data_IF_875722660884
#
_entry.id   IF_875722660884
#
_cell.length_a   1.000
_cell.length_b   1.000
_cell.length_c   1.000
_cell.angle_alpha   90.00
_cell.angle_beta   90.00
_cell.angle_gamma   90.00
#
_symmetry.space_group_name_H-M   'P 1'
#
loop_
_entity.id
_entity.type
_entity.pdbx_description
1 polymer ?
#
# COMPACT_ATOMS: atom_id res chain seq x y z
N UNK A 1 -15.48 17.63 0.00
CA UNK A 1 -14.73 18.53 1.32
C UNK A 1 -14.16 17.58 1.92
N UNK A 2 -14.87 16.55 2.66
CA UNK A 2 -14.32 15.81 3.88
C UNK A 2 -12.78 15.06 3.48
N UNK A 3 -12.76 14.61 2.17
CA UNK A 3 -11.58 13.62 1.64
C UNK A 3 -10.60 14.82 1.93
N UNK A 4 -10.38 15.84 1.24
CA UNK A 4 -9.38 16.67 0.95
C UNK A 4 -8.84 17.49 2.70
N UNK A 5 -9.80 17.45 3.35
CA UNK A 5 -8.92 17.24 4.92
C UNK A 5 -8.60 15.96 5.81
N UNK A 6 -9.03 14.92 4.86
CA UNK A 6 -8.34 13.22 5.42
C UNK A 6 -7.05 13.16 4.78
N UNK A 7 -7.12 13.27 3.55
CA UNK A 7 -5.85 13.07 2.69
C UNK A 7 -4.66 13.35 3.15
N UNK A 8 -3.97 14.96 3.20
CA UNK A 8 -3.06 15.38 4.00
C UNK A 8 -2.80 14.45 5.25
N UNK A 9 -3.59 14.24 6.11
CA UNK A 9 -2.99 13.41 7.61
C UNK A 9 -2.86 12.53 6.97
N UNK A 10 -3.41 11.41 6.06
CA UNK A 10 -2.71 10.45 5.93
C UNK A 10 -1.63 10.42 4.73
N UNK A 11 -1.07 11.11 4.24
CA UNK A 11 0.23 11.54 3.82
C UNK A 11 1.44 11.56 4.26
N UNK A 12 0.92 11.71 5.95
CA UNK A 12 2.08 12.18 6.82
C UNK A 12 1.85 11.34 8.17
N UNK A 13 1.75 10.13 8.18
CA UNK A 13 0.77 9.10 9.17
C UNK A 13 2.26 8.96 10.26
N UNK A 14 2.87 9.68 10.96
CA UNK A 14 4.09 9.66 11.81
C UNK A 14 3.77 10.65 12.70
N UNK A 15 4.62 10.69 13.56
CA UNK A 15 5.51 11.75 14.26
C UNK A 15 6.73 12.41 13.61
N UNK A 16 6.32 14.10 13.04
CA UNK A 16 6.84 14.86 12.46
C UNK A 16 7.37 15.19 13.10
N UNK A 17 7.87 15.19 14.75
CA UNK A 17 8.65 15.92 15.45
C UNK A 17 9.68 15.07 15.91
N UNK A 18 9.28 13.68 16.10
CA UNK A 18 10.24 12.49 16.29
C UNK A 18 11.43 11.68 15.50
N UNK A 19 10.78 11.99 14.01
CA UNK A 19 11.00 11.04 12.87
C UNK A 19 12.40 11.89 11.95
N UNK A 20 12.95 11.73 11.66
CA UNK A 20 13.88 12.07 10.61
C UNK A 20 13.28 11.91 9.18
N UNK A 21 13.02 12.51 8.74
CA UNK A 21 11.94 12.11 7.58
C UNK A 21 12.62 11.62 6.30
N UNK A 22 13.63 11.26 5.99
CA UNK A 22 14.73 10.52 5.32
C UNK A 22 14.59 9.11 5.36
N UNK A 23 13.78 8.94 6.95
CA UNK A 23 13.94 7.36 7.22
C UNK A 23 12.99 6.91 6.91
N UNK A 24 11.81 7.12 6.03
CA UNK A 24 10.51 6.57 6.58
C UNK A 24 9.79 5.76 5.38
N UNK A 25 10.78 5.83 3.88
CA UNK A 25 10.46 4.63 3.15
C UNK A 25 9.85 5.75 1.81
N UNK A 26 9.94 5.79 0.51
CA UNK A 26 9.60 6.75 -0.52
C UNK A 26 8.30 6.45 -0.67
N UNK A 27 7.32 4.93 -0.39
CA UNK A 27 6.46 4.75 -1.33
C UNK A 27 5.31 4.27 -0.23
N UNK A 28 4.03 3.99 -0.09
CA UNK A 28 3.26 3.79 1.02
C UNK A 28 2.05 3.79 0.04
N UNK A 29 1.16 2.93 0.61
CA UNK A 29 -0.02 2.95 0.50
C UNK A 29 -1.29 2.45 1.88
N UNK A 30 -2.15 4.33 1.69
CA UNK A 30 -3.06 3.88 2.70
C UNK A 30 -4.38 3.55 2.48
N UNK A 31 -5.43 3.06 2.99
CA UNK A 31 -6.64 2.61 2.72
C UNK A 31 -8.08 3.68 3.30
N UNK A 32 -8.73 4.41 2.47
CA UNK A 32 -10.19 5.00 3.41
C UNK A 32 -10.93 3.99 3.01
N UNK A 33 -11.88 3.58 4.01
CA UNK A 33 -12.76 2.36 3.57
C UNK A 33 -13.94 3.42 3.87
N UNK A 34 -14.99 2.99 2.55
CA UNK A 34 -16.29 4.11 2.30
C UNK A 34 -17.29 3.66 3.04
N UNK A 35 -18.60 4.15 2.95
CA UNK A 35 -19.76 3.75 3.83
C UNK A 35 -20.23 2.45 2.97
N UNK A 36 -19.96 1.71 1.88
CA UNK A 36 -20.01 0.19 1.57
C UNK A 36 -19.06 -0.51 1.59
N UNK A 37 -18.46 0.02 3.07
CA UNK A 37 -16.86 -1.03 3.15
C UNK A 37 -15.91 -1.38 1.59
N UNK A 38 -15.82 -0.53 0.86
CA UNK A 38 -15.09 -0.48 -0.28
C UNK A 38 -14.02 0.43 0.02
N UNK A 39 -12.64 -0.14 -0.44
CA UNK A 39 -11.43 0.22 0.02
C UNK A 39 -11.04 1.39 -1.39
N UNK A 40 -10.51 2.53 -0.91
CA UNK A 40 -10.26 3.85 -1.51
C UNK A 40 -8.61 3.77 -1.38
N UNK A 41 -8.08 3.35 -1.99
CA UNK A 41 -6.02 3.29 -1.88
C UNK A 41 -5.35 4.59 -2.15
N UNK A 42 -4.84 4.69 -1.13
CA UNK A 42 -4.02 6.55 -1.50
C UNK A 42 -2.74 6.11 -1.27
N UNK A 43 -2.51 6.10 -2.48
CA UNK A 43 -0.58 5.39 -3.33
C UNK A 43 0.01 6.42 -3.14
N UNK A 44 0.90 6.68 -1.73
CA UNK A 44 1.32 7.97 -1.95
C UNK A 44 3.33 7.56 -2.50
N UNK A 45 3.65 9.07 -2.98
CA UNK A 45 5.65 9.47 -2.81
C UNK A 45 5.88 10.14 -2.36
N UNK A 46 6.59 9.90 -1.26
CA UNK A 46 6.90 10.69 -0.22
C UNK A 46 8.27 11.10 -0.89
N UNK A 47 8.65 12.66 -0.87
CA UNK A 47 9.94 13.15 -1.32
C UNK A 47 10.87 13.14 -0.14
N UNK A 48 12.45 12.94 -0.83
CA UNK A 48 13.66 13.59 -0.20
C UNK A 48 13.46 14.04 0.99
N UNK A 49 13.60 14.08 1.96
CA UNK A 49 13.35 15.09 3.41
C UNK A 49 12.06 14.88 3.31
N UNK A 50 10.78 14.17 3.43
CA UNK A 50 9.41 13.93 3.68
C UNK A 50 8.92 14.87 4.09
N UNK A 51 9.18 16.38 3.00
CA UNK A 51 8.71 17.43 3.74
C UNK A 51 7.44 17.35 2.49
N UNK A 52 7.25 16.52 1.79
CA UNK A 52 6.32 16.80 -0.01
C UNK A 52 5.57 15.63 0.26
N UNK A 53 4.22 15.13 -0.17
CA UNK A 53 4.19 13.91 -0.39
C UNK A 53 2.73 14.11 -1.42
N UNK A 54 3.55 13.13 -2.94
CA UNK A 54 2.28 12.73 -3.93
C UNK A 54 1.29 11.90 -3.86
N UNK A 55 -0.10 12.25 -3.91
CA UNK A 55 -0.85 10.80 -3.74
C UNK A 55 -1.75 10.83 -4.53
N UNK A 56 -2.06 9.78 -5.47
CA UNK A 56 -3.09 9.38 -6.23
C UNK A 56 -4.21 8.68 -5.17
N UNK A 57 -5.75 8.73 -5.32
CA UNK A 57 -6.30 8.03 -4.94
C UNK A 57 -7.21 7.32 -6.03
N UNK A 58 -7.50 6.35 -5.47
CA UNK A 58 -8.05 5.29 -6.37
C UNK A 58 -8.84 4.11 -6.01
N UNK A 59 -9.62 3.73 -6.41
CA UNK A 59 -10.56 2.39 -5.72
C UNK A 59 -10.02 0.83 -6.81
N UNK A 60 -9.18 1.51 -7.80
CA UNK A 60 -8.09 -0.06 -8.41
C UNK A 60 -6.80 0.21 -7.50
N UNK A 61 -6.41 -1.30 -7.20
CA UNK A 61 -5.50 -1.74 -6.59
C UNK A 61 -4.46 -1.90 -7.47
N UNK A 62 -3.95 -1.17 -7.95
CA UNK A 62 -2.70 -1.06 -9.16
C UNK A 62 -1.66 -0.24 -8.41
N UNK A 63 -1.05 -0.97 -7.72
CA UNK A 63 0.34 -0.57 -6.87
C UNK A 63 0.97 -0.33 -7.44
N UNK A 64 1.92 -1.59 -8.65
CA UNK A 64 2.89 -1.23 -9.45
C UNK A 64 2.42 0.12 -10.62
N UNK A 65 1.63 0.42 -10.81
CA UNK A 65 1.09 0.99 -12.04
C UNK A 65 1.63 2.23 -11.39
N UNK A 66 0.41 2.23 -10.06
CA UNK A 66 0.48 4.03 -9.57
C UNK A 66 1.72 4.46 -9.29
N UNK A 67 2.89 3.55 -8.44
CA UNK A 67 4.01 3.69 -7.99
C UNK A 67 4.83 3.98 -8.89
N UNK A 68 4.94 3.42 -10.45
CA UNK A 68 5.20 4.05 -11.84
C UNK A 68 4.92 5.36 -11.87
N UNK A 69 3.70 5.60 -11.77
CA UNK A 69 3.00 6.85 -12.14
C UNK A 69 3.48 7.79 -11.75
N UNK A 70 3.38 7.92 -9.93
CA UNK A 70 4.50 8.61 -9.16
C UNK A 70 5.07 9.16 -9.25
N UNK A 71 5.95 8.33 -9.39
CA UNK A 71 7.78 8.92 -9.66
C UNK A 71 7.54 9.83 -11.58
N UNK A 72 6.96 9.15 -12.54
CA UNK A 72 6.41 9.98 -13.53
C UNK A 72 6.34 11.29 -13.35
N UNK A 73 5.23 11.66 -12.23
CA UNK A 73 4.58 13.00 -12.27
C UNK A 73 5.96 13.94 -11.00
N UNK A 74 6.53 12.90 -10.00
CA UNK A 74 7.43 13.01 -9.14
C UNK A 74 8.44 14.03 -10.37
N UNK A 75 8.99 13.66 -11.43
CA UNK A 75 10.07 13.76 -12.58
C UNK A 75 9.21 15.10 -13.11
N UNK A 76 8.43 15.23 -13.55
CA UNK A 76 7.67 15.94 -14.37
C UNK A 76 7.55 17.44 -13.83
N UNK A 77 7.32 17.17 -12.01
CA UNK A 77 6.89 18.25 -11.04
C UNK A 77 9.04 18.86 -11.20
N UNK A 78 9.76 18.37 -11.14
CA UNK A 78 11.43 18.19 -10.73
C UNK A 78 11.65 19.07 -12.44
N UNK A 79 10.98 18.63 -13.42
CA UNK A 79 11.51 19.60 -14.94
C UNK A 79 10.62 20.64 -14.96
N UNK A 80 9.66 20.48 -14.59
CA UNK A 80 8.91 22.06 -14.32
C UNK A 80 7.58 21.96 -15.45
N UNK A 81 7.45 20.86 -15.64
CA UNK A 81 6.99 20.17 -17.11
C UNK A 81 5.33 20.22 -16.59
N UNK A 82 5.14 21.35 -16.58
CA UNK A 82 3.45 21.10 -16.09
C UNK A 82 2.47 21.39 -17.14
N UNK A 83 2.53 21.19 -18.25
CA UNK A 83 1.70 20.89 -19.37
C UNK A 83 1.68 19.03 -19.37
N UNK A 84 2.47 18.89 -20.11
CA UNK A 84 2.84 17.23 -19.93
C UNK A 84 2.48 16.90 -18.70
N UNK A 85 2.67 16.83 -17.48
CA UNK A 85 1.87 16.55 -16.46
C UNK A 85 0.44 16.87 -16.50
N UNK A 86 -0.18 17.67 -16.81
CA UNK A 86 -1.74 18.17 -17.14
C UNK A 86 -1.93 17.38 -17.90
N UNK A 87 -1.54 17.17 -19.28
CA UNK A 87 -2.13 16.16 -20.12
C UNK A 87 -2.05 14.69 -19.28
N UNK A 88 -1.02 14.21 -18.93
CA UNK A 88 -0.58 12.78 -18.71
C UNK A 88 -2.27 12.57 -17.73
N UNK A 89 -2.54 13.40 -16.89
CA UNK A 89 -3.10 13.82 -15.73
C UNK A 89 -4.86 13.26 -16.02
N UNK A 90 -5.04 14.19 -16.99
CA UNK A 90 -6.48 14.64 -17.82
C UNK A 90 -6.91 13.35 -18.60
N UNK A 91 -5.91 12.74 -19.69
CA UNK A 91 -5.81 11.50 -20.30
C UNK A 91 -6.15 10.30 -19.40
N UNK A 92 -5.68 10.15 -18.27
CA UNK A 92 -5.76 9.05 -17.37
C UNK A 92 -7.04 8.88 -16.51
N UNK A 93 -7.26 10.17 -16.30
CA UNK A 93 -8.58 10.43 -15.59
C UNK A 93 -10.02 9.79 -17.05
N UNK A 94 -9.86 10.74 -17.97
CA UNK A 94 -11.26 10.80 -18.87
C UNK A 94 -11.27 9.28 -19.70
N UNK A 95 -10.10 8.57 -19.41
CA UNK A 95 -9.55 7.28 -19.96
C UNK A 95 -11.13 6.32 -19.42
N UNK A 96 -11.27 5.48 -19.61
CA UNK A 96 -12.56 4.50 -19.31
C UNK A 96 -11.42 3.04 -18.53
N UNK A 97 -12.11 2.84 -17.66
CA UNK A 97 -11.60 1.69 -16.75
C UNK A 97 -11.11 0.73 -17.56
N UNK A 98 -9.76 0.43 -18.08
CA UNK A 98 -9.17 -0.99 -18.84
C UNK A 98 -9.88 -2.00 -18.75
N UNK A 99 -10.37 -3.00 -19.13
CA UNK A 99 -10.26 -4.38 -19.14
C UNK A 99 -8.47 -4.58 -18.22
N UNK A 100 -8.91 -6.54 -17.50
CA UNK A 100 -7.55 -6.81 -17.21
C UNK A 100 -6.20 -7.36 -18.46
N UNK A 101 -5.04 -6.78 -18.73
CA UNK A 101 -4.30 -7.69 -19.47
C UNK A 101 -4.12 -6.98 -21.10
N UNK A 102 -5.10 -5.39 -20.57
CA UNK A 102 -5.11 -4.68 -21.83
C UNK A 102 -4.06 -3.14 -21.77
N UNK A 103 -3.01 -3.09 -22.83
CA UNK A 103 -2.38 -2.03 -23.17
C UNK A 103 -3.36 -0.56 -23.10
N UNK A 104 -2.98 0.30 -22.20
CA UNK A 104 -3.34 1.41 -22.21
C UNK A 104 -2.08 2.57 -22.39
N UNK A 105 -2.10 3.29 -23.55
CA UNK A 105 -1.00 4.17 -23.81
C UNK A 105 -1.74 5.42 -23.24
N UNK A 106 -0.89 6.37 -21.96
CA UNK A 106 -0.71 7.75 -22.14
C UNK A 106 -0.23 8.97 -22.59
N UNK A 107 0.03 8.73 -24.13
CA UNK A 107 0.58 9.87 -24.76
C UNK A 107 0.28 10.91 -25.23
N UNK A 108 0.69 12.19 -24.93
CA UNK A 108 0.40 13.35 -25.37
C UNK A 108 1.06 13.15 -26.81
N UNK A 109 -0.10 13.50 -27.88
CA UNK A 109 0.27 13.77 -29.44
C UNK A 109 0.54 11.82 -29.88
N UNK A 110 0.01 11.77 -30.99
CA UNK A 110 0.01 10.73 -31.70
C UNK A 110 -0.58 9.00 -31.90
N UNK A 111 -1.05 8.99 -32.58
CA UNK A 111 -1.84 7.61 -32.48
C UNK A 111 -0.80 6.33 -32.94
N UNK A 112 -1.03 5.21 -31.70
CA UNK A 112 -0.68 3.59 -31.78
C UNK A 112 -1.25 3.02 -32.72
N UNK A 113 -1.27 3.09 -34.05
CA UNK A 113 -1.85 1.71 -35.27
C UNK A 113 -0.93 0.16 -34.36
N UNK A 114 -2.26 -0.60 -33.43
CA UNK A 114 -0.92 -2.01 -33.18
C UNK A 114 -1.53 -2.83 -34.45
N UNK A 115 -0.95 -2.92 -35.29
CA UNK A 115 -1.09 -4.02 -36.53
C UNK A 115 -0.33 -5.21 -35.82
N UNK A 116 -1.28 -6.34 -36.02
CA UNK A 116 -0.58 -7.79 -35.45
C UNK A 116 0.99 -7.71 -35.48
N UNK A 117 1.64 -8.13 -35.12
CA UNK A 117 3.25 -9.24 -34.93
C UNK A 117 4.11 -8.68 -36.19
N UNK A 118 4.33 -7.34 -35.86
CA UNK A 118 5.95 -6.64 -36.25
C UNK A 118 6.10 -5.45 -35.88
N UNK A 119 7.37 -5.06 -35.03
CA UNK A 119 7.62 -4.29 -34.68
C UNK A 119 8.67 -3.39 -35.33
N UNK A 120 8.18 -2.13 -36.24
CA UNK A 120 9.00 -1.53 -36.98
C UNK A 120 9.55 -0.31 -36.12
N UNK A 121 11.03 -0.80 -35.97
CA UNK A 121 11.99 0.04 -35.10
C UNK A 121 12.31 1.17 -36.55
N UNK A 122 11.92 2.14 -36.12
CA UNK A 122 12.32 3.45 -36.53
C UNK A 122 11.17 4.71 -35.83
N UNK A 123 11.98 5.11 -35.50
CA UNK A 123 11.74 7.05 -35.13
C UNK A 123 12.81 7.08 -34.20
N UNK A 124 13.92 8.36 -34.42
CA UNK A 124 14.27 8.81 -33.34
C UNK A 124 13.76 10.19 -32.74
N UNK A 125 13.07 10.12 -31.49
CA UNK A 125 13.40 10.72 -30.36
C UNK A 125 12.50 10.22 -29.26
N UNK A 126 13.00 9.87 -28.26
CA UNK A 126 12.16 9.10 -27.24
C UNK A 126 11.60 10.49 -26.50
N UNK A 127 10.35 10.65 -26.70
CA UNK A 127 9.22 11.56 -26.38
C UNK A 127 8.88 9.97 -25.18
N UNK A 128 9.08 10.21 -24.01
CA UNK A 128 8.52 9.11 -23.26
C UNK A 128 7.30 8.85 -23.25
N UNK A 129 6.88 7.85 -24.11
CA UNK A 129 5.38 7.31 -24.03
C UNK A 129 5.39 6.35 -22.54
N UNK A 130 4.59 7.12 -21.92
CA UNK A 130 3.64 6.31 -20.82
C UNK A 130 2.48 5.25 -21.06
N UNK A 131 2.85 4.02 -20.95
CA UNK A 131 2.52 2.81 -21.25
C UNK A 131 2.26 2.01 -20.33
N UNK A 132 1.14 1.59 -19.78
CA UNK A 132 0.92 0.32 -19.47
C UNK A 132 -0.05 -0.87 -19.19
N UNK A 133 0.34 -1.89 -19.02
CA UNK A 133 -0.71 -3.10 -19.01
C UNK A 133 -1.88 -3.21 -17.86
N UNK A 134 -3.10 -2.96 -17.88
CA UNK A 134 -3.75 -3.44 -16.91
C UNK A 134 -3.51 -4.49 -15.96
N UNK A 135 -3.28 -4.87 -14.85
CA UNK A 135 -3.16 -5.47 -14.09
C UNK A 135 -4.29 -6.89 -14.01
N UNK A 136 -4.55 -8.13 -13.96
CA UNK A 136 -5.20 -8.90 -13.49
C UNK A 136 -5.34 -9.62 -12.29
N UNK A 137 -6.55 -8.92 -11.41
CA UNK A 137 -7.30 -8.80 -10.00
C UNK A 137 -7.05 -10.04 -9.85
N UNK A 138 -7.40 -10.70 -10.20
CA UNK A 138 -7.89 -12.34 -10.01
C UNK A 138 -6.45 -13.22 -9.90
N UNK A 139 -5.72 -12.85 -10.84
CA UNK A 139 -4.07 -14.00 -10.52
C UNK A 139 -3.96 -13.71 -8.93
N UNK A 140 -3.20 -14.58 -8.86
CA UNK A 140 -2.63 -14.63 -7.75
C UNK A 140 -0.84 -14.00 -7.30
N UNK A 141 -0.45 -13.60 -6.77
CA UNK A 141 0.66 -12.12 -6.56
C UNK A 141 1.52 -13.21 -6.46
N UNK A 142 2.96 -12.88 -7.33
CA UNK A 142 3.97 -13.21 -8.01
C UNK A 142 5.12 -12.78 -6.74
N UNK A 143 6.00 -12.93 -6.31
CA UNK A 143 7.38 -12.56 -6.16
C UNK A 143 8.76 -12.55 -7.56
N UNK A 144 9.03 -11.60 -7.76
CA UNK A 144 9.02 -10.06 -6.85
C UNK A 144 8.30 -9.18 -7.42
N UNK A 145 6.87 -9.17 -9.23
CA UNK A 145 6.77 -8.25 -8.97
C UNK A 145 5.06 -7.84 -8.59
N UNK A 146 4.56 -8.25 -7.70
CA UNK A 146 4.13 -7.70 -6.57
C UNK A 146 4.88 -7.49 -5.58
N UNK A 147 4.64 -6.20 -5.32
CA UNK A 147 5.57 -4.96 -4.22
C UNK A 147 5.13 -5.59 -3.09
N UNK A 148 3.95 -5.67 -2.41
CA UNK A 148 3.55 -5.85 -0.99
C UNK A 148 3.73 -7.08 -0.49
N UNK A 149 4.04 -8.36 -1.56
CA UNK A 149 4.17 -9.42 -1.13
C UNK A 149 5.81 -9.70 -1.16
N UNK A 150 5.67 -9.30 -1.95
CA UNK A 150 7.97 -9.41 -2.37
C UNK A 150 8.60 -8.18 -0.70
N UNK A 151 7.90 -7.24 -0.37
CA UNK A 151 8.29 -6.44 0.73
C UNK A 151 8.07 -7.11 2.16
N UNK A 152 7.05 -8.20 2.31
CA UNK A 152 6.33 -8.13 2.99
C UNK A 152 7.11 -10.15 3.25
N UNK A 153 7.24 -10.70 2.65
CA UNK A 153 8.43 -11.81 3.04
C UNK A 153 9.93 -11.27 3.14
N UNK A 154 10.31 -10.24 2.17
CA UNK A 154 11.43 -9.94 2.56
C UNK A 154 11.64 -9.39 4.18
N UNK A 155 10.98 -8.90 4.63
CA UNK A 155 10.89 -8.27 6.00
C UNK A 155 10.39 -8.58 7.26
N UNK A 156 9.89 -9.96 6.69
CA UNK A 156 9.13 -10.62 8.04
C UNK A 156 9.69 -12.23 8.11
N UNK A 157 10.27 -12.84 9.18
CA UNK A 157 10.04 -13.90 9.30
C UNK A 157 9.30 -14.99 9.40
N UNK A 158 9.30 -16.02 8.66
CA UNK A 158 8.62 -17.22 8.25
C UNK A 158 7.40 -17.66 9.28
N UNK A 159 8.06 -18.11 10.50
CA UNK A 159 7.38 -17.90 12.31
C UNK A 159 6.37 -16.86 12.34
N UNK A 160 7.23 -15.68 12.00
CA UNK A 160 5.63 -14.19 12.13
C UNK A 160 5.02 -14.42 10.96
N UNK A 161 5.64 -15.23 9.97
CA UNK A 161 3.99 -14.76 8.66
C UNK A 161 3.25 -15.65 9.36
N UNK A 162 3.45 -16.90 9.99
CA UNK A 162 2.29 -17.80 9.98
C UNK A 162 1.96 -17.66 11.68
N UNK A 163 2.35 -16.93 12.32
CA UNK A 163 1.74 -16.66 13.47
C UNK A 163 0.64 -15.41 13.40
N UNK A 164 1.52 -14.32 12.74
CA UNK A 164 -0.07 -13.28 11.72
C UNK A 164 -1.28 -14.39 11.10
N UNK A 165 -0.80 -15.27 9.78
CA UNK A 165 -1.52 -15.93 9.54
C UNK A 165 -2.90 -16.85 10.58
N UNK A 166 -2.31 -17.43 11.16
CA UNK A 166 -3.20 -17.68 12.70
C UNK A 166 -3.79 -16.96 13.27
N UNK A 167 -3.34 -15.82 13.60
CA UNK A 167 -4.03 -14.34 14.53
C UNK A 167 -5.30 -14.09 13.31
N UNK A 168 -4.62 -13.83 12.07
CA UNK A 168 -5.74 -13.46 11.15
C UNK A 168 -7.26 -14.45 10.98
N UNK A 169 -6.58 -15.47 11.09
CA UNK A 169 -7.87 -16.68 11.19
C UNK A 169 -8.63 -16.86 12.25
N UNK A 170 -8.10 -16.44 13.59
CA UNK A 170 -9.10 -16.28 14.54
C UNK A 170 -9.68 -14.53 15.06
N UNK A 171 -9.83 -14.05 13.94
CA UNK A 171 -9.84 -12.51 13.94
C UNK A 171 -9.40 -11.56 15.02
N UNK A 172 -8.37 -12.16 15.49
CA UNK A 172 -7.33 -10.91 16.45
C UNK A 172 -7.70 -9.96 16.12
N UNK A 173 -7.49 -8.87 17.24
CA UNK A 173 -7.22 -7.35 17.04
C UNK A 173 -5.00 -7.32 16.77
N UNK A 174 -4.64 -6.95 15.77
CA UNK A 174 -3.57 -7.24 14.89
C UNK A 174 -2.94 -6.08 14.76
N UNK A 175 -1.68 -5.26 15.42
CA UNK A 175 -0.77 -4.48 14.71
C UNK A 175 0.38 -4.68 14.48
N UNK A 176 0.61 -3.79 13.31
CA UNK A 176 1.71 -4.16 12.97
C UNK A 176 2.41 -3.03 12.90
N UNK A 177 3.86 -3.02 13.11
CA UNK A 177 4.71 -2.00 13.49
C UNK A 177 6.04 -1.98 12.33
N UNK A 178 6.14 -0.81 11.81
CA UNK A 178 7.94 -0.71 11.84
C UNK A 178 8.13 0.92 11.61
N UNK A 179 9.11 1.38 11.52
CA UNK A 179 10.13 2.38 10.91
C UNK A 179 9.80 3.06 9.37
N UNK A 180 9.19 2.06 8.57
CA UNK A 180 9.38 2.29 7.41
C UNK A 180 8.01 2.03 6.80
N UNK A 181 6.98 3.47 6.55
CA UNK A 181 6.24 3.06 5.91
C UNK A 181 5.70 2.24 4.38
N UNK A 182 6.84 2.17 3.90
CA UNK A 182 6.51 1.29 2.83
C UNK A 182 6.21 -0.26 3.01
N UNK A 183 7.30 -0.72 4.36
CA UNK A 183 7.59 -1.52 4.64
C UNK A 183 5.86 -2.40 5.54
N UNK A 184 5.93 -1.35 6.39
CA UNK A 184 4.36 -1.08 7.12
C UNK A 184 3.31 -1.77 6.49
N UNK A 185 3.30 -1.06 5.50
CA UNK A 185 1.87 -0.82 4.68
C UNK A 185 1.69 -2.07 3.50
N UNK A 186 3.09 -2.69 2.65
CA UNK A 186 3.39 -4.02 2.51
C UNK A 186 2.74 -4.95 3.22
N UNK A 187 3.49 -5.17 4.24
CA UNK A 187 3.12 -5.95 5.46
C UNK A 187 1.46 -5.77 6.18
N UNK A 188 0.86 -5.29 5.73
CA UNK A 188 -0.11 -5.10 6.19
C UNK A 188 -1.17 -5.73 5.05
N UNK A 189 -1.09 -5.10 3.47
CA UNK A 189 -1.89 -5.50 2.34
C UNK A 189 -1.02 -6.88 1.99
N UNK A 190 0.32 -7.53 2.39
CA UNK A 190 0.55 -8.71 1.61
C UNK A 190 0.21 -9.84 2.73
N UNK A 191 0.31 -9.44 4.12
CA UNK A 191 -0.73 -10.63 5.13
C UNK A 191 -1.86 -10.78 4.78
N UNK A 192 -3.01 -9.87 4.50
CA UNK A 192 -4.38 -9.51 3.99
C UNK A 192 -4.47 -10.38 2.89
N UNK A 193 -3.61 -10.63 1.68
CA UNK A 193 -3.78 -11.39 0.51
C UNK A 193 -3.77 -12.78 0.74
N UNK A 194 -2.72 -13.61 1.80
CA UNK A 194 -2.44 -14.83 2.06
C UNK A 194 -3.85 -15.04 2.52
N UNK A 195 -5.05 -14.38 2.73
CA UNK A 195 -6.31 -15.28 3.31
C UNK A 195 -6.98 -15.57 2.08
N UNK A 196 -6.80 -15.16 0.40
CA UNK A 196 -7.31 -15.70 -0.56
C UNK A 196 -7.85 -17.01 -0.56
N UNK A 197 -8.89 -17.32 -0.77
CA UNK A 197 -9.81 -16.26 -1.19
C UNK A 197 -10.93 -15.74 -0.57
N UNK A 198 -10.41 -15.87 0.84
CA UNK A 198 -10.80 -15.31 1.82
C UNK A 198 -10.67 -13.86 2.02
N UNK A 199 -11.02 -12.82 2.62
CA UNK A 199 -10.53 -11.10 2.76
C UNK A 199 -11.32 -10.74 4.38
N UNK A 200 -10.12 -10.21 4.23
CA UNK A 200 -10.44 -9.56 5.83
C UNK A 200 -12.01 -8.58 5.85
N UNK A 201 -12.64 -8.74 7.08
CA UNK A 201 -13.82 -8.26 6.76
C UNK A 201 -13.92 -7.17 8.13
N UNK A 202 -12.98 -6.70 8.83
CA UNK A 202 -13.23 -5.95 9.68
C UNK A 202 -12.24 -4.67 9.43
N UNK A 203 -11.94 -4.08 10.75
CA UNK A 203 -11.27 -2.84 10.76
C UNK A 203 -9.79 -2.65 9.76
N UNK A 204 -9.80 -2.38 8.80
CA UNK A 204 -8.45 -2.21 7.93
C UNK A 204 -8.06 -1.05 7.85
N UNK A 205 -6.67 -0.66 8.53
CA UNK A 205 -6.19 0.02 8.56
C UNK A 205 -4.61 0.34 7.82
N UNK A 206 -4.22 0.25 6.47
CA UNK A 206 -2.69 -0.52 6.60
C UNK A 206 -1.89 0.91 6.98
N UNK A 207 -2.37 1.83 7.65
CA UNK A 207 -1.79 2.66 8.43
C UNK A 207 -2.75 3.67 9.08
N UNK A 208 -2.15 3.68 10.61
CA UNK A 208 -3.01 4.82 11.13
C UNK A 208 -2.44 5.92 11.60
N UNK A 209 -2.85 7.37 11.09
CA UNK A 209 -2.60 8.50 11.43
C UNK A 209 -2.76 9.02 12.66
N UNK A 210 -1.82 10.16 12.92
CA UNK A 210 -1.77 9.90 14.66
C UNK A 210 -3.04 11.15 15.83
N UNK A 211 -3.96 11.22 15.00
CA UNK A 211 -5.18 11.68 15.27
C UNK A 211 -6.28 10.42 15.22
N UNK A 212 -5.80 9.54 14.58
CA UNK A 212 -6.35 8.23 15.38
C UNK A 212 -6.27 7.09 15.51
N UNK A 213 -5.73 7.51 16.65
CA UNK A 213 -5.27 6.70 17.67
C UNK A 213 -6.26 5.68 18.16
N UNK A 214 -7.29 6.31 18.95
CA UNK A 214 -7.94 6.01 19.69
C UNK A 214 -8.53 4.73 18.74
N UNK A 215 -8.47 4.82 17.80
CA UNK A 215 -9.45 3.39 16.91
C UNK A 215 -8.43 1.94 17.41
N UNK A 216 -6.72 2.18 17.84
CA UNK A 216 -6.45 0.94 18.47
C UNK A 216 -7.32 0.72 19.86
N UNK A 217 -8.19 1.43 20.17
CA UNK A 217 -8.91 0.82 21.62
C UNK A 217 -10.54 0.21 21.01
N UNK A 218 -10.58 -0.25 19.85
CA UNK A 218 -11.29 -0.95 19.23
C UNK A 218 -11.57 -2.17 19.52
N UNK A 219 -12.97 -2.94 20.53
CA UNK A 219 -13.30 -4.21 21.09
C UNK A 219 -13.51 -5.25 19.43
N UNK A 220 -13.60 -4.91 18.22
CA UNK A 220 -13.96 -5.42 17.33
C UNK A 220 -12.59 -5.96 17.05
N UNK A 221 -12.55 -7.22 15.73
CA UNK A 221 -11.11 -7.42 15.28
C UNK A 221 -10.66 -6.43 14.65
N UNK A 222 -9.67 -6.20 13.87
CA UNK A 222 -9.06 -5.41 13.73
C UNK A 222 -7.64 -5.34 12.78
N UNK A 223 -7.10 -4.98 11.97
CA UNK A 223 -5.77 -5.14 11.58
C UNK A 223 -5.37 -3.75 11.05
N UNK A 224 -4.74 -3.02 11.48
CA UNK A 224 -3.96 -1.78 11.49
C UNK A 224 -2.38 -1.84 11.46
N UNK A 225 -2.23 -1.02 11.09
CA UNK A 225 -0.90 -0.45 10.72
C UNK A 225 -0.39 0.49 11.42
N UNK A 226 1.10 0.49 12.24
CA UNK A 226 1.07 2.14 12.97
C UNK A 226 2.58 2.28 12.51
N UNK A 227 3.06 3.39 12.57
CA UNK A 227 4.43 3.69 12.25
C UNK A 227 5.11 3.36 13.83
N UNK A 228 5.64 3.09 13.50
CA UNK A 228 7.04 3.00 15.41
C UNK A 228 6.95 4.17 16.37
N UNK A 229 7.34 5.53 15.93
CA UNK A 229 7.37 6.71 16.53
C UNK A 229 6.19 7.07 16.74
N UNK A 230 5.06 6.35 16.57
CA UNK A 230 3.59 6.62 17.54
C UNK A 230 3.35 5.36 18.47
N UNK A 231 4.33 3.99 18.02
CA UNK A 231 3.86 2.72 19.18
C UNK A 231 3.99 3.24 20.57
N UNK A 232 4.46 4.22 21.43
CA UNK A 232 4.44 4.27 22.72
C UNK A 232 3.31 4.90 23.02
N UNK A 233 2.58 5.98 21.99
CA UNK A 233 1.72 6.31 22.71
C UNK A 233 0.13 5.13 22.38
N UNK A 234 0.32 4.43 21.77
CA UNK A 234 -0.46 3.27 21.09
C UNK A 234 -0.95 2.43 22.29
N UNK A 235 1.29 1.62 23.04
CA UNK A 235 0.87 0.81 24.18
C UNK A 235 0.39 2.04 25.80
N UNK A 236 0.52 2.93 25.10
CA UNK A 236 0.19 3.73 27.01
C UNK A 236 -1.44 3.60 26.84
N UNK A 237 -2.20 3.13 26.31
CA UNK A 237 -3.84 3.28 26.35
C UNK A 237 -4.87 1.54 26.42
N UNK A 238 -3.75 0.96 27.29
CA UNK A 238 -4.47 -0.04 28.03
C UNK A 238 -5.02 -1.17 26.76
N UNK A 239 -3.86 -1.66 25.85
CA UNK A 239 -4.43 -2.79 24.44
C UNK A 239 -4.75 -3.87 25.59
N UNK A 240 -5.81 -4.24 25.92
CA UNK A 240 -5.93 -5.78 26.11
C UNK A 240 -6.27 -6.81 25.06
N UNK A 241 -5.44 -8.30 25.19
CA UNK A 241 -6.11 -8.87 24.10
C UNK A 241 -5.45 -8.23 22.61
N UNK A 242 -4.12 -7.67 22.69
CA UNK A 242 -3.96 -7.15 21.03
C UNK A 242 -2.78 -7.89 20.66
N UNK A 243 -2.34 -9.01 19.37
CA UNK A 243 -1.31 -8.94 18.46
C UNK A 243 -0.58 -8.05 18.23
N UNK A 244 0.50 -8.26 18.36
CA UNK A 244 1.55 -6.89 18.21
C UNK A 244 2.95 -7.05 17.09
N UNK A 245 2.79 -6.93 15.78
CA UNK A 245 4.50 -7.49 15.39
C UNK A 245 5.27 -5.94 15.23
N UNK A 246 6.33 -5.80 15.79
CA UNK A 246 7.47 -5.05 15.37
C UNK A 246 8.27 -5.70 14.23
N UNK A 247 8.22 -5.16 12.92
CA UNK A 247 8.65 -6.03 11.68
C UNK A 247 10.25 -5.71 12.04
N UNK A 248 10.56 -4.29 12.25
CA UNK A 248 11.86 -3.87 12.37
C UNK A 248 12.91 -5.11 13.39
N UNK A 249 12.51 -5.30 14.28
CA UNK A 249 12.79 -6.38 15.57
C UNK A 249 12.51 -7.66 14.95
N UNK A 250 11.62 -8.06 14.21
CA UNK A 250 11.03 -9.26 13.88
C UNK A 250 10.45 -10.07 14.83
N UNK A 251 10.09 -8.73 16.13
CA UNK A 251 9.78 -9.51 17.53
C UNK A 251 8.02 -9.50 17.48
N UNK A 252 7.58 -10.90 17.55
CA UNK A 252 5.63 -10.64 17.36
C UNK A 252 5.63 -10.77 19.37
N UNK A 253 4.57 -10.25 19.76
CA UNK A 253 3.89 -10.04 21.35
C UNK A 253 2.55 -10.38 21.05
N UNK A 254 2.21 -11.58 21.59
CA UNK A 254 0.53 -12.15 21.14
C UNK A 254 0.14 -12.99 23.09
N UNK A 255 -0.94 -12.85 23.28
CA UNK A 255 -1.32 -13.69 24.38
C UNK A 255 -1.65 -14.30 23.96
N UNK A 256 -2.16 -15.06 23.29
CA UNK A 256 -2.94 -16.49 22.09
C UNK A 256 -1.90 -17.27 21.87
N UNK A 257 -2.22 -18.48 21.87
CA UNK A 257 -1.53 -19.81 21.44
C UNK A 257 -2.28 -20.06 19.81
N UNK A 258 -2.43 -19.03 19.15
CA UNK A 258 -3.31 -19.55 18.21
C UNK A 258 -2.45 -20.12 16.90
N UNK A 259 -1.25 -20.40 17.00
CA UNK A 259 -0.72 -21.24 15.57
C UNK A 259 -0.50 -22.58 16.48
N UNK A 260 -0.58 -22.78 17.48
CA UNK A 260 -0.51 -24.20 17.85
C UNK A 260 -2.21 -25.00 18.07
N UNK A 261 -2.60 -23.66 17.78
CA UNK A 261 -4.55 -24.36 17.61
C UNK A 261 -4.51 -25.40 16.21
N UNK A 262 -3.71 -24.57 15.23
CA UNK A 262 -3.58 -24.73 13.80
C UNK A 262 -3.57 -26.54 13.78
N UNK A 263 -3.89 -27.07 12.71
CA UNK A 263 -3.34 -28.57 12.64
C UNK A 263 -2.13 -28.79 12.12
N UNK A 264 -1.47 -29.04 13.03
CA UNK A 264 0.18 -29.62 12.99
C UNK A 264 0.87 -29.60 11.41
N UNK A 265 -0.30 -30.75 10.37
CA UNK A 265 -0.13 -31.29 9.11
C UNK A 265 0.25 -30.27 8.25
N UNK A 266 -0.59 -28.71 8.38
CA UNK A 266 -0.82 -28.10 7.53
C UNK A 266 0.51 -26.90 7.78
N UNK A 267 1.09 -27.29 8.99
CA UNK A 267 1.87 -26.19 9.30
C UNK A 267 3.50 -26.24 9.11
N UNK A 268 3.45 -27.70 9.12
CA UNK A 268 4.66 -28.27 9.55
C UNK A 268 5.66 -28.25 7.57
#
# INVERSE_FOLDING_TARGET
QEVLQTVPKFCFPFDITRVSQNQVGQHFTYVLTDIESKQRFGFCRLTSGGRVCLCILSYLPWFEVYYKLLNTLADYLAKEQENDLNDLLKSLYNHPVPKANTPVSLSVNEQIYIASGQVLKNQQNPTSHSYFIAPDINGLPTIPENRNLTEYFVAVDVNNMLQLYASMLHERRIIITSNKLSTLTACVHGSAAMLYPMYWQHIYIPVLPPHLLDYCCAPMPYLIGVHLSLLERVRSRALEDVVVLNVDANALETPFDDLNNLPSEVVS
#
